data_IF_666976880404
#
_entry.id   IF_666976880404
#
_cell.length_a   1.000
_cell.length_b   1.000
_cell.length_c   1.000
_cell.angle_alpha   90.00
_cell.angle_beta   90.00
_cell.angle_gamma   90.00
#
_symmetry.space_group_name_H-M   'P 1'
#
loop_
_entity.id
_entity.type
_entity.pdbx_description
1 polymer ?
#
# COMPACT_ATOMS: atom_id res chain seq x y z
N UNK A 1 59.89 -35.42 -23.66
CA UNK A 1 59.07 -35.53 -24.00
C UNK A 1 57.95 -35.05 -23.14
N UNK A 2 57.14 -34.24 -23.18
CA UNK A 2 55.96 -33.91 -22.56
C UNK A 2 55.19 -32.06 -23.43
N UNK A 3 54.35 -32.13 -23.80
CA UNK A 3 53.59 -31.49 -24.84
C UNK A 3 53.47 -29.94 -24.46
N UNK A 4 53.96 -29.28 -25.34
CA UNK A 4 53.22 -27.83 -25.61
C UNK A 4 51.84 -27.97 -26.15
N UNK A 5 51.24 -26.93 -25.32
CA UNK A 5 49.41 -26.66 -25.15
C UNK A 5 49.24 -25.54 -25.76
N UNK A 6 49.46 -25.37 -27.24
CA UNK A 6 49.27 -24.21 -27.87
C UNK A 6 47.66 -23.93 -27.57
N UNK A 7 47.17 -22.57 -26.85
CA UNK A 7 45.92 -21.88 -27.71
C UNK A 7 45.99 -20.97 -28.25
N UNK A 8 45.92 -20.74 -29.34
CA UNK A 8 45.78 -19.49 -30.21
C UNK A 8 44.79 -19.10 -29.66
N UNK A 9 44.72 -17.45 -29.66
CA UNK A 9 43.87 -16.84 -29.55
C UNK A 9 42.78 -16.44 -30.62
N UNK A 10 40.91 -16.48 -30.56
CA UNK A 10 40.17 -16.33 -31.33
C UNK A 10 39.82 -14.80 -30.68
N UNK A 11 40.24 -13.38 -31.19
CA UNK A 11 39.56 -12.16 -31.40
C UNK A 11 38.60 -12.52 -32.12
N UNK A 12 37.21 -11.51 -32.05
CA UNK A 12 36.89 -11.51 -33.15
C UNK A 12 35.48 -10.30 -32.48
N UNK A 13 35.86 -9.35 -33.39
CA UNK A 13 35.63 -7.86 -33.67
C UNK A 13 34.19 -7.70 -33.58
N UNK A 14 33.07 -6.51 -33.32
CA UNK A 14 32.00 -6.35 -33.75
C UNK A 14 30.57 -6.23 -32.65
N UNK A 15 29.69 -5.51 -32.78
CA UNK A 15 29.74 -4.11 -32.89
C UNK A 15 29.32 -3.19 -32.15
N UNK A 16 29.30 -1.69 -32.14
CA UNK A 16 29.25 -0.90 -31.45
C UNK A 16 28.02 -0.31 -31.79
N UNK A 17 26.83 -0.65 -31.53
CA UNK A 17 25.74 0.27 -31.89
C UNK A 17 25.33 1.77 -31.21
N UNK A 18 25.83 2.82 -31.57
CA UNK A 18 25.89 4.27 -31.53
C UNK A 18 24.68 4.48 -32.37
N UNK A 19 24.06 5.99 -31.92
CA UNK A 19 22.98 6.87 -32.19
C UNK A 19 22.11 6.34 -31.63
N UNK A 20 21.21 7.37 -31.54
CA UNK A 20 20.66 8.61 -31.87
C UNK A 20 20.91 9.55 -30.36
N UNK A 21 21.46 10.72 -30.25
CA UNK A 21 21.28 11.55 -29.58
C UNK A 21 20.99 12.85 -30.77
N UNK A 22 19.53 13.68 -31.00
CA UNK A 22 18.88 14.53 -31.11
C UNK A 22 18.05 14.95 -30.67
N UNK A 23 18.32 16.06 -29.83
CA UNK A 23 17.43 17.04 -29.72
C UNK A 23 15.62 17.24 -30.75
N UNK A 24 15.12 17.25 -29.60
CA UNK A 24 14.01 18.26 -30.13
C UNK A 24 13.36 18.73 -28.70
N UNK A 25 13.89 19.89 -28.34
CA UNK A 25 13.34 21.10 -27.92
C UNK A 25 12.94 21.94 -28.72
N UNK A 26 11.85 22.55 -28.31
CA UNK A 26 11.05 23.22 -28.87
C UNK A 26 9.92 23.06 -29.93
N UNK A 27 8.90 22.86 -29.34
CA UNK A 27 7.91 23.56 -29.59
C UNK A 27 6.73 24.09 -28.94
N UNK A 28 6.65 24.80 -28.18
CA UNK A 28 6.14 25.69 -27.33
C UNK A 28 5.79 26.57 -28.21
N UNK A 29 4.27 26.50 -28.35
CA UNK A 29 3.20 28.23 -29.73
C UNK A 29 3.36 27.16 -30.74
N UNK A 30 2.24 26.61 -30.26
CA UNK A 30 1.06 26.28 -31.61
C UNK A 30 -0.31 25.81 -31.32
N UNK A 31 -0.86 25.80 -30.25
CA UNK A 31 -1.81 25.78 -30.18
C UNK A 31 -3.01 26.58 -28.99
N UNK A 32 -2.66 27.59 -29.51
CA UNK A 32 -3.48 29.11 -29.37
C UNK A 32 -3.47 29.47 -29.94
N UNK A 33 -4.99 28.89 -31.06
CA UNK A 33 -6.28 29.40 -31.38
C UNK A 33 -6.76 28.11 -32.28
N UNK A 34 -8.17 27.55 -31.93
CA UNK A 34 -9.12 26.68 -32.75
C UNK A 34 -9.23 25.01 -31.67
N UNK A 35 -9.33 25.25 -30.67
CA UNK A 35 -11.15 24.99 -30.21
C UNK A 35 -12.10 25.72 -29.82
N UNK A 36 -13.14 26.25 -30.97
CA UNK A 36 -14.04 26.22 -30.69
C UNK A 36 -15.00 25.91 -29.66
N UNK A 37 -15.46 26.75 -28.69
CA UNK A 37 -16.15 26.57 -27.83
C UNK A 37 -18.01 25.63 -28.38
N UNK A 38 -17.08 24.30 -28.89
CA UNK A 38 -18.19 23.34 -28.78
C UNK A 38 -18.98 22.92 -27.06
N UNK A 39 -20.06 24.29 -26.45
CA UNK A 39 -21.33 23.60 -26.00
C UNK A 39 -21.98 23.07 -26.71
N UNK A 40 -21.76 21.64 -26.08
CA UNK A 40 -22.71 20.40 -26.32
C UNK A 40 -23.44 21.00 -25.05
N UNK A 41 -24.49 21.54 -25.95
CA UNK A 41 -26.15 21.91 -25.22
C UNK A 41 -26.47 20.36 -25.00
N UNK A 42 -26.22 19.88 -24.07
CA UNK A 42 -27.50 19.04 -23.56
C UNK A 42 -28.61 19.55 -23.20
N UNK A 43 -29.74 18.80 -24.60
CA UNK A 43 -31.24 18.87 -23.86
C UNK A 43 -31.30 19.18 -22.58
N UNK A 44 -31.06 19.54 -21.55
CA UNK A 44 -32.19 19.74 -20.30
C UNK A 44 -33.50 19.28 -20.03
N UNK A 45 -33.89 17.52 -20.24
CA UNK A 45 -34.65 17.04 -20.33
C UNK A 45 -35.21 17.57 -18.94
N UNK A 46 -36.21 18.26 -19.07
CA UNK A 46 -36.92 18.78 -18.02
C UNK A 46 -38.30 17.67 -18.12
N UNK A 47 -37.79 16.88 -16.49
CA UNK A 47 -38.89 16.21 -16.28
C UNK A 47 -39.91 17.04 -15.63
N UNK A 48 -40.71 16.87 -16.92
CA UNK A 48 -42.54 17.81 -16.60
C UNK A 48 -42.50 17.13 -14.91
N UNK A 49 -43.27 17.92 -14.13
CA UNK A 49 -43.88 17.98 -12.96
C UNK A 49 -44.05 16.95 -12.88
N UNK A 50 -43.19 15.66 -12.43
CA UNK A 50 -43.31 14.11 -11.78
C UNK A 50 -44.78 14.10 -10.87
N UNK A 51 -45.62 13.62 -11.92
CA UNK A 51 -47.27 13.41 -10.85
C UNK A 51 -46.97 13.01 -9.65
N UNK A 52 -47.48 13.71 -8.93
CA UNK A 52 -46.75 13.76 -7.60
C UNK A 52 -47.22 11.77 -7.46
N UNK A 53 -46.28 11.17 -6.96
CA UNK A 53 -46.22 9.75 -6.64
C UNK A 53 -46.61 9.91 -4.85
N UNK A 54 -48.05 9.45 -5.11
CA UNK A 54 -48.71 9.88 -3.72
C UNK A 54 -47.47 10.23 -2.43
N UNK A 55 -47.32 10.58 -2.34
CA UNK A 55 -46.55 9.73 -0.58
C UNK A 55 -46.95 9.06 -0.36
N UNK A 56 -46.42 8.17 -0.01
CA UNK A 56 -47.07 6.85 1.16
C UNK A 56 -47.21 7.42 2.18
N UNK A 57 -48.67 7.48 2.68
CA UNK A 57 -49.22 8.59 3.65
C UNK A 57 -48.37 8.17 4.89
N UNK A 58 -47.88 9.01 5.38
CA UNK A 58 -47.34 9.09 7.14
C UNK A 58 -48.65 8.16 7.74
N UNK A 59 -48.68 7.40 7.73
CA UNK A 59 -48.98 6.36 9.25
C UNK A 59 -48.32 7.00 9.75
N UNK A 60 -49.15 7.93 10.74
CA UNK A 60 -48.90 8.22 12.07
C UNK A 60 -48.84 6.52 12.54
N UNK A 61 -47.49 6.45 13.49
CA UNK A 61 -47.27 5.22 14.22
C UNK A 61 -48.40 6.05 15.51
N UNK A 62 -49.52 5.14 15.22
CA UNK A 62 -50.59 5.17 16.72
C UNK A 62 -49.61 4.49 17.14
N UNK A 63 -49.16 4.13 18.35
CA UNK A 63 -49.03 3.52 18.99
C UNK A 63 -49.83 2.26 19.64
N UNK A 64 -49.96 1.36 19.00
CA UNK A 64 -50.70 0.50 19.13
C UNK A 64 -49.85 -0.91 19.37
N UNK A 65 -49.72 -1.12 20.52
CA UNK A 65 -49.14 -1.92 21.71
C UNK A 65 -49.00 -0.79 23.12
N UNK A 66 -49.50 -1.64 23.94
CA UNK A 66 -49.17 -1.39 25.19
C UNK A 66 -47.97 -2.52 25.36
N UNK A 67 -47.21 -2.20 24.49
CA UNK A 67 -45.41 -2.95 25.17
C UNK A 67 -44.54 -2.16 26.28
N UNK A 68 -44.63 -2.89 27.26
CA UNK A 68 -44.33 -2.02 28.66
C UNK A 68 -43.03 -1.17 28.37
N UNK A 69 -43.46 0.23 28.95
CA UNK A 69 -42.68 1.00 29.14
C UNK A 69 -41.34 0.52 29.74
N UNK A 70 -40.74 -0.34 28.76
CA UNK A 70 -38.96 -0.56 29.52
C UNK A 70 -38.80 0.59 29.19
N UNK A 71 -38.54 1.25 30.86
CA UNK A 71 -37.22 2.36 31.00
C UNK A 71 -36.04 2.07 30.11
N UNK A 72 -35.79 2.82 29.54
CA UNK A 72 -34.45 2.42 29.09
C UNK A 72 -33.23 2.51 29.93
N UNK A 73 -33.05 1.75 30.59
CA UNK A 73 -31.55 1.42 31.56
C UNK A 73 -30.46 1.32 30.71
N UNK A 74 -29.88 2.16 30.39
CA UNK A 74 -27.62 2.16 29.58
C UNK A 74 -27.55 1.22 30.82
N UNK A 75 -26.83 0.07 30.48
CA UNK A 75 -25.55 -0.84 30.23
C UNK A 75 -24.38 -0.36 29.92
N UNK A 76 -23.89 0.47 30.74
CA UNK A 76 -22.41 0.44 29.90
C UNK A 76 -20.99 -0.79 29.55
N UNK A 77 -21.60 -1.72 30.73
CA UNK A 77 -20.55 -2.92 30.35
C UNK A 77 -20.30 -3.56 28.86
N UNK A 78 -19.19 -4.15 28.46
CA UNK A 78 -18.60 -3.93 27.07
C UNK A 78 -18.85 -3.16 26.07
N UNK A 79 -18.65 -1.81 26.72
CA UNK A 79 -18.51 -0.48 25.69
C UNK A 79 -17.55 0.31 26.34
N UNK A 80 -16.98 0.82 24.99
CA UNK A 80 -15.83 1.98 25.16
C UNK A 80 -16.25 2.95 26.58
N UNK A 81 -15.35 3.66 27.12
CA UNK A 81 -15.32 4.14 27.98
C UNK A 81 -15.44 5.86 27.18
N UNK A 82 -16.61 6.70 27.46
CA UNK A 82 -16.36 7.85 26.62
C UNK A 82 -15.71 8.92 27.16
N UNK A 83 -15.04 9.07 28.39
CA UNK A 83 -13.97 9.69 29.00
C UNK A 83 -12.81 8.90 29.82
N UNK A 84 -12.53 7.92 28.92
CA UNK A 84 -11.09 7.41 28.70
C UNK A 84 -10.65 7.82 27.50
N UNK A 85 -9.14 8.28 28.00
CA UNK A 85 -8.15 9.36 26.57
C UNK A 85 -8.14 8.14 25.65
N UNK A 86 -8.58 8.84 24.38
CA UNK A 86 -7.90 7.94 23.35
C UNK A 86 -6.25 8.08 23.34
N UNK A 87 -5.77 9.33 23.46
CA UNK A 87 -4.09 9.72 23.21
C UNK A 87 -3.46 9.05 24.07
N UNK A 88 -4.43 8.71 25.24
CA UNK A 88 -3.34 8.77 26.57
C UNK A 88 -3.03 6.40 25.78
N UNK A 89 -4.18 6.27 25.39
CA UNK A 89 -3.60 4.25 24.80
C UNK A 89 -3.21 4.47 23.77
N UNK A 90 -3.41 5.16 22.70
CA UNK A 90 -1.93 5.02 22.03
C UNK A 90 -0.78 5.29 22.30
N UNK A 91 -0.38 6.38 23.08
CA UNK A 91 1.01 6.36 23.68
C UNK A 91 1.68 5.48 24.30
N UNK A 92 0.68 4.77 25.44
CA UNK A 92 0.84 3.48 26.10
C UNK A 92 1.04 2.30 25.15
N UNK A 93 1.08 2.01 23.87
CA UNK A 93 0.53 1.52 22.92
C UNK A 93 1.96 1.66 22.15
N UNK A 94 2.67 3.50 21.74
CA UNK A 94 3.70 3.33 21.27
C UNK A 94 4.62 3.06 21.96
N UNK A 95 4.77 3.65 22.98
CA UNK A 95 5.51 3.44 24.43
C UNK A 95 6.14 1.57 24.21
N UNK A 96 5.34 1.17 24.21
CA UNK A 96 5.12 -0.37 24.72
C UNK A 96 5.82 -0.90 23.30
N UNK A 97 5.57 -0.27 21.97
CA UNK A 97 6.55 -0.69 20.94
C UNK A 97 8.11 -0.35 20.93
N UNK A 98 7.86 1.41 21.13
CA UNK A 98 9.35 2.12 21.36
C UNK A 98 10.75 0.83 22.71
N UNK A 99 9.45 0.47 23.87
CA UNK A 99 10.32 -0.70 24.51
C UNK A 99 11.05 -1.55 24.05
N UNK A 100 10.75 -2.04 22.69
CA UNK A 100 11.09 -3.54 22.03
C UNK A 100 12.29 -2.71 21.54
N UNK A 101 13.33 -3.12 21.85
CA UNK A 101 15.07 -3.26 21.06
C UNK A 101 14.87 -3.99 20.20
N UNK A 102 15.14 -3.79 18.68
CA UNK A 102 15.33 -4.00 17.20
C UNK A 102 16.38 -5.41 17.51
N UNK A 103 16.00 -6.26 17.09
CA UNK A 103 16.78 -7.33 17.09
C UNK A 103 17.86 -7.56 16.39
N UNK A 104 17.12 -6.75 14.92
CA UNK A 104 17.46 -7.33 13.77
C UNK A 104 17.84 -5.40 12.79
N UNK A 105 18.92 -5.59 12.29
CA UNK A 105 19.10 -4.12 11.04
C UNK A 105 17.79 -3.40 10.60
N UNK A 106 17.46 -4.61 10.04
CA UNK A 106 16.16 -4.53 9.18
C UNK A 106 14.59 -4.08 10.07
N UNK A 107 15.09 -4.15 11.16
CA UNK A 107 13.74 -3.55 12.26
C UNK A 107 14.33 -2.38 12.54
N UNK A 108 15.23 -1.93 12.09
CA UNK A 108 15.82 -0.32 12.65
C UNK A 108 15.67 1.05 11.73
N UNK A 109 15.17 0.60 9.65
CA UNK A 109 14.60 1.04 8.94
C UNK A 109 13.43 0.99 8.99
N UNK A 110 13.19 2.08 7.95
CA UNK A 110 11.63 2.11 7.51
C UNK A 110 11.36 1.38 6.47
N UNK A 111 10.17 0.69 6.02
CA UNK A 111 9.82 -0.08 5.22
C UNK A 111 10.03 0.78 3.27
N UNK A 112 9.99 2.00 3.73
CA UNK A 112 10.26 3.54 2.23
C UNK A 112 11.38 3.18 1.64
N UNK A 113 12.50 3.13 3.07
CA UNK A 113 13.97 2.82 2.64
C UNK A 113 14.41 1.68 1.90
N UNK A 114 13.58 0.60 2.19
CA UNK A 114 13.90 -0.52 1.96
C UNK A 114 13.31 -0.86 0.07
N UNK A 115 14.18 -0.98 -0.79
CA UNK A 115 13.69 -1.56 -1.98
C UNK A 115 13.42 -2.63 -2.38
N UNK A 116 12.73 -3.55 -2.87
CA UNK A 116 12.47 -4.69 -3.49
C UNK A 116 13.36 -5.19 -4.63
N UNK A 117 14.56 -5.49 -4.71
CA UNK A 117 15.22 -6.08 -5.72
C UNK A 117 15.68 -7.21 -6.84
N UNK A 118 15.29 -8.52 -5.54
CA UNK A 118 15.14 -9.79 -6.22
C UNK A 118 13.70 -10.68 -5.53
N UNK A 119 13.48 -11.54 -6.01
CA UNK A 119 12.24 -13.00 -5.60
C UNK A 119 13.15 -13.71 -6.35
N UNK A 120 13.11 -14.77 -4.89
CA UNK A 120 13.40 -16.25 -6.05
C UNK A 120 12.38 -17.26 -5.05
N UNK A 121 11.96 -18.13 -6.43
CA UNK A 121 10.80 -19.12 -5.96
C UNK A 121 11.76 -20.50 -6.40
N UNK A 122 11.64 -21.02 -5.50
CA UNK A 122 12.30 -22.27 -5.39
C UNK A 122 11.83 -23.95 -4.79
N UNK A 123 11.85 -24.88 -5.08
CA UNK A 123 11.29 -26.27 -4.30
C UNK A 123 12.22 -25.96 -2.82
N UNK A 124 13.05 -25.64 -2.68
CA UNK A 124 13.67 -25.18 -1.33
C UNK A 124 13.15 -24.33 -0.20
N UNK A 125 12.19 -23.53 -0.66
CA UNK A 125 11.11 -22.22 -0.72
C UNK A 125 11.58 -20.85 -1.24
N UNK A 126 10.58 -20.18 -1.05
CA UNK A 126 10.49 -18.88 -1.51
C UNK A 126 11.19 -17.49 -0.39
N UNK A 127 12.16 -16.42 -0.95
CA UNK A 127 12.67 -15.92 -0.35
C UNK A 127 12.93 -14.12 -1.25
N UNK A 128 13.36 -13.68 -0.48
CA UNK A 128 13.48 -11.90 -0.97
C UNK A 128 14.73 -11.33 -0.82
N UNK A 129 15.23 -10.18 -1.33
CA UNK A 129 16.28 -9.53 -1.47
C UNK A 129 15.65 -8.12 -1.44
N UNK A 130 15.93 -7.18 -0.15
CA UNK A 130 15.87 -5.98 -0.35
C UNK A 130 16.72 -5.23 -0.23
N UNK A 131 16.81 -4.27 -1.05
CA UNK A 131 18.24 -3.10 -1.10
C UNK A 131 17.74 -2.15 0.28
N UNK A 132 18.56 -1.63 0.94
CA UNK A 132 18.84 -0.09 1.56
C UNK A 132 19.22 0.90 1.13
N UNK A 133 18.80 2.16 1.24
CA UNK A 133 19.43 3.47 0.98
C UNK A 133 20.90 3.33 0.89
N UNK A 134 21.51 2.60 1.85
CA UNK A 134 22.84 2.60 1.51
C UNK A 134 23.38 1.96 0.27
N UNK A 135 22.17 1.13 -0.39
CA UNK A 135 23.19 -0.06 -1.26
C UNK A 135 22.50 -1.26 -0.66
N UNK A 136 23.00 -1.51 0.34
CA UNK A 136 23.19 -2.56 1.23
C UNK A 136 21.85 -3.83 0.99
N UNK A 137 22.14 -4.90 0.11
CA UNK A 137 21.25 -6.41 0.10
C UNK A 137 20.93 -7.17 1.35
N UNK A 138 19.26 -7.02 1.68
CA UNK A 138 19.47 -8.02 2.58
C UNK A 138 18.58 -9.28 2.23
N UNK A 139 18.68 -10.61 2.72
CA UNK A 139 17.52 -11.49 2.54
C UNK A 139 16.61 -11.61 3.57
N UNK A 140 15.66 -11.44 2.86
CA UNK A 140 14.07 -11.82 3.64
C UNK A 140 13.49 -13.32 3.47
N UNK A 141 12.76 -13.77 4.69
CA UNK A 141 11.92 -15.16 4.14
C UNK A 141 10.93 -14.44 4.73
N UNK A 142 9.43 -15.79 4.97
CA UNK A 142 8.40 -15.25 5.62
C UNK A 142 8.51 -15.53 7.19
N UNK A 143 8.32 -14.75 7.87
CA UNK A 143 8.64 -14.48 9.19
C UNK A 143 9.41 -13.62 9.76
N UNK A 144 10.42 -12.73 8.84
CA UNK A 144 11.05 -12.07 8.99
C UNK A 144 11.00 -11.05 9.50
N UNK A 145 11.61 -10.02 10.29
CA UNK A 145 10.72 -8.72 11.00
C UNK A 145 11.75 -7.75 10.36
N UNK A 146 11.06 -6.81 9.96
CA UNK A 146 11.03 -5.68 9.19
C UNK A 146 10.17 -4.50 8.91
N UNK A 147 11.26 -3.38 9.20
CA UNK A 147 10.62 -1.85 9.37
C UNK A 147 10.50 -2.25 10.51
N UNK A 148 10.83 -0.47 11.10
CA UNK A 148 10.42 -0.09 12.12
C UNK A 148 8.78 -0.09 13.27
N UNK A 149 7.83 -0.31 12.17
CA UNK A 149 6.27 -0.77 12.66
C UNK A 149 6.30 -1.89 13.48
N UNK A 150 7.55 -2.82 13.44
CA UNK A 150 6.64 -4.15 13.84
C UNK A 150 6.67 -5.03 12.79
N UNK A 151 6.89 -4.53 11.08
CA UNK A 151 6.27 -5.72 10.28
C UNK A 151 7.36 -6.56 10.29
N UNK A 152 6.09 -8.14 9.93
CA UNK A 152 6.69 -9.21 9.50
C UNK A 152 6.47 -9.37 7.95
N UNK A 153 7.29 -10.41 7.42
CA UNK A 153 7.49 -10.65 6.10
C UNK A 153 6.42 -11.98 6.47
N UNK A 154 4.64 -11.82 5.87
CA UNK A 154 3.64 -13.16 5.89
C UNK A 154 4.09 -13.72 4.49
N UNK A 155 4.09 -13.14 3.42
CA UNK A 155 4.24 -13.94 2.27
C UNK A 155 5.54 -13.18 1.29
N UNK A 156 5.86 -14.76 0.09
CA UNK A 156 7.25 -13.66 -1.05
C UNK A 156 6.23 -14.64 -2.07
N UNK A 157 5.85 -13.92 -2.73
CA UNK A 157 5.05 -13.82 -4.04
C UNK A 157 5.90 -13.84 -5.26
N UNK A 158 5.68 -14.58 -6.48
CA UNK A 158 6.64 -14.48 -7.52
C UNK A 158 7.14 -12.61 -8.01
N UNK A 159 5.95 -11.83 -7.54
CA UNK A 159 5.60 -10.62 -8.30
C UNK A 159 6.03 -9.25 -6.99
N UNK A 160 5.73 -9.66 -5.59
CA UNK A 160 5.73 -8.80 -4.42
C UNK A 160 6.19 -9.51 -3.46
N UNK A 161 6.00 -9.24 -2.56
CA UNK A 161 6.34 -9.54 -1.01
C UNK A 161 5.28 -8.61 0.11
N UNK A 162 4.31 -9.51 1.05
CA UNK A 162 3.26 -9.26 1.12
C UNK A 162 4.00 -8.79 2.92
N UNK A 163 3.90 -7.53 3.39
CA UNK A 163 4.59 -7.35 5.07
C UNK A 163 2.86 -6.90 5.62
N UNK A 164 3.09 -7.49 6.83
CA UNK A 164 2.30 -6.94 7.87
C UNK A 164 2.68 -6.51 8.93
N UNK A 165 1.84 -4.98 9.07
CA UNK A 165 2.79 -3.97 10.55
C UNK A 165 1.06 -4.00 11.26
N UNK A 166 1.45 -4.01 12.52
CA UNK A 166 0.28 -4.30 13.63
C UNK A 166 0.30 -2.41 13.89
N UNK A 167 -0.98 -2.27 13.96
CA UNK A 167 -1.20 -0.86 14.13
C UNK A 167 -2.69 -0.68 14.90
N UNK A 168 -2.40 1.03 15.95
CA UNK A 168 -3.76 0.65 16.51
C UNK A 168 -4.38 2.09 15.69
N UNK A 169 -6.11 1.74 15.46
CA UNK A 169 -7.16 2.16 15.35
C UNK A 169 -7.65 2.92 16.28
N UNK A 170 -8.01 4.67 16.02
CA UNK A 170 -8.82 5.74 16.68
C UNK A 170 -9.59 4.90 18.07
N UNK A 171 -10.43 3.52 17.77
CA UNK A 171 -11.24 3.37 18.95
C UNK A 171 -10.12 2.09 19.90
N UNK A 172 -8.55 2.10 19.66
CA UNK A 172 -7.55 1.55 20.69
C UNK A 172 -7.87 -0.08 20.33
N UNK A 173 -8.45 -0.25 18.97
CA UNK A 173 -8.51 -1.78 18.26
C UNK A 173 -6.56 -2.18 17.41
N UNK A 174 -6.53 -2.85 17.72
CA UNK A 174 -4.71 -3.71 17.10
C UNK A 174 -5.47 -4.21 15.58
N UNK A 175 -5.31 -3.01 14.56
CA UNK A 175 -5.80 -3.35 13.05
C UNK A 175 -3.71 -3.88 12.66
N UNK A 176 -4.43 -4.69 11.71
CA UNK A 176 -3.21 -5.16 11.15
C UNK A 176 -2.70 -4.47 9.66
N UNK A 177 -2.32 -4.01 8.93
CA UNK A 177 -2.41 -3.46 7.72
C UNK A 177 -1.48 -3.94 6.93
N UNK A 178 -1.75 -4.94 5.80
CA UNK A 178 -0.75 -5.27 4.84
C UNK A 178 -0.43 -4.08 3.86
N UNK A 179 1.11 -4.23 3.90
CA UNK A 179 1.60 -3.45 2.79
C UNK A 179 2.25 -4.57 2.02
N UNK A 180 2.19 -3.95 0.60
CA UNK A 180 2.45 -4.81 -0.98
C UNK A 180 3.40 -3.91 -1.34
N UNK A 181 5.10 -4.74 -1.22
CA UNK A 181 6.45 -4.35 -1.87
C UNK A 181 6.57 -5.04 -3.27
N UNK A 182 5.90 -4.68 -4.37
CA UNK A 182 6.17 -5.00 -6.12
C UNK A 182 7.92 -4.98 -6.18
N UNK A 183 8.16 -6.15 -7.00
CA UNK A 183 9.55 -6.12 -7.66
C UNK A 183 9.37 -5.11 -8.67
N UNK A 184 10.19 -3.79 -8.62
CA UNK A 184 10.51 -2.72 -9.48
C UNK A 184 11.33 -3.64 -10.51
N UNK A 185 11.02 -3.27 -11.84
CA UNK A 185 12.46 -3.74 -12.91
C UNK A 185 13.17 -2.82 -12.87
N UNK A 186 14.71 -2.91 -12.96
CA UNK A 186 15.56 -2.16 -13.41
C UNK A 186 15.36 -1.65 -14.68
N UNK A 187 15.48 -0.51 -14.82
CA UNK A 187 15.39 0.12 -15.67
C UNK A 187 17.08 0.28 -16.66
#
# INVERSE_FOLDING_TARGET
MWSHIDLKGVQMKGARKARNRTFIASSIATFLLGFFTASVAQPIVFKGPRKAKEAPAIETIRPTGIQDEATYVYNPKGKPDPFSSFIARQEAFEKKRKRRKPRTYLETLELSQLELIAIIIGPKGNWAMVRDSKGIGHVIKKGTAIGTNGGIVYKVLPDKVIIREKHMDFRGREITKEIVKKLHASK
#
